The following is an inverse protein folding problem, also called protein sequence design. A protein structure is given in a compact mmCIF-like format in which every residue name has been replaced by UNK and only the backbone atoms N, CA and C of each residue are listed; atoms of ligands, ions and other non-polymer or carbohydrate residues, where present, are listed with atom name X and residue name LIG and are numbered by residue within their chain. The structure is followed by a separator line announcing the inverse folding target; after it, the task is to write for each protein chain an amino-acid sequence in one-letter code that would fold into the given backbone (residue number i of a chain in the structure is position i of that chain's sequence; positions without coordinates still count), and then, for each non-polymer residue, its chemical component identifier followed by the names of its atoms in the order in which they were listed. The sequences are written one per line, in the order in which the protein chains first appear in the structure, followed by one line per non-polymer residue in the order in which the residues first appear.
data_IF_208367109621
#
_entry.id   IF_208367109621
#
_cell.length_a   1.000
_cell.length_b   1.000
_cell.length_c   1.000
_cell.angle_alpha   90.00
_cell.angle_beta   90.00
_cell.angle_gamma   90.00
#
_symmetry.space_group_name_H-M   'P 1'
#
loop_
_entity.id
_entity.type
_entity.pdbx_description
1 polymer ?
#
# COMPACT_ATOMS: atom_id res chain seq x y z
N UNK A 1 44.92 11.01 -18.61
CA UNK A 1 43.88 11.01 -19.62
C UNK A 1 42.60 10.24 -19.06
N UNK A 2 41.02 11.13 -19.84
CA UNK A 2 39.81 10.66 -19.35
C UNK A 2 39.53 9.61 -20.03
N UNK A 3 39.31 8.07 -19.18
CA UNK A 3 38.56 7.25 -20.04
C UNK A 3 37.91 7.49 -21.03
N UNK A 4 37.70 6.79 -22.47
CA UNK A 4 36.86 7.35 -22.96
C UNK A 4 35.57 5.35 -22.84
N UNK A 5 34.52 6.50 -22.89
CA UNK A 5 33.49 5.55 -21.89
C UNK A 5 31.83 5.40 -22.77
N UNK A 6 31.29 4.43 -23.30
CA UNK A 6 30.20 4.42 -23.90
C UNK A 6 28.84 5.11 -22.82
N UNK A 7 27.63 5.45 -23.53
CA UNK A 7 26.59 6.30 -22.93
C UNK A 7 25.89 4.84 -22.21
N UNK A 8 26.01 3.64 -23.01
CA UNK A 8 25.60 2.52 -21.79
C UNK A 8 26.24 1.99 -20.85
N UNK A 9 27.59 2.22 -20.84
CA UNK A 9 28.74 2.02 -19.55
C UNK A 9 28.35 3.13 -18.53
N UNK A 10 28.15 4.73 -19.22
CA UNK A 10 28.35 5.36 -18.26
C UNK A 10 26.97 4.96 -17.41
N UNK A 11 24.80 4.71 -18.05
CA UNK A 11 24.29 4.55 -16.97
C UNK A 11 24.08 3.33 -16.35
N UNK A 12 25.41 2.19 -16.63
CA UNK A 12 25.16 1.09 -15.92
C UNK A 12 25.83 1.66 -14.38
N UNK A 13 26.48 2.03 -14.51
CA UNK A 13 27.80 2.85 -13.21
C UNK A 13 27.16 3.73 -12.66
N UNK A 14 26.05 4.72 -13.20
CA UNK A 14 25.29 5.37 -12.18
C UNK A 14 24.09 4.68 -11.53
N UNK A 15 23.45 3.54 -12.64
CA UNK A 15 22.77 2.72 -12.09
C UNK A 15 23.05 1.89 -10.85
N UNK A 16 24.11 1.62 -11.11
CA UNK A 16 24.96 0.73 -10.26
C UNK A 16 25.09 1.21 -8.37
N UNK A 17 25.63 2.79 -8.56
CA UNK A 17 25.82 3.56 -7.97
C UNK A 17 24.67 3.90 -7.10
N UNK A 18 23.87 4.32 -7.44
CA UNK A 18 22.17 4.25 -7.08
C UNK A 18 21.73 2.62 -6.11
N UNK A 19 21.91 1.62 -6.73
CA UNK A 19 21.26 0.44 -6.36
C UNK A 19 21.85 -0.20 -5.22
N UNK A 20 23.13 0.03 -4.66
CA UNK A 20 24.22 -0.11 -3.48
C UNK A 20 23.84 1.00 -2.69
N UNK A 21 23.66 2.05 -3.04
CA UNK A 21 23.15 3.09 -1.91
C UNK A 21 22.16 2.24 -1.15
N UNK A 22 22.55 2.28 0.04
CA UNK A 22 21.05 1.74 0.95
C UNK A 22 20.52 2.18 1.76
N UNK A 23 20.81 3.70 1.39
CA UNK A 23 19.83 5.57 1.86
C UNK A 23 18.88 5.38 0.44
N UNK A 24 19.11 4.51 -0.44
CA UNK A 24 18.18 4.93 -1.66
C UNK A 24 17.08 3.65 -2.17
N UNK A 25 17.41 2.53 -1.09
CA UNK A 25 17.03 1.42 -1.67
C UNK A 25 15.42 1.56 -1.22
N UNK A 26 15.30 1.82 0.53
CA UNK A 26 13.78 2.10 1.29
C UNK A 26 13.57 3.61 1.76
N UNK A 27 12.80 4.25 0.33
CA UNK A 27 12.76 5.47 0.96
C UNK A 27 11.14 5.88 0.72
N UNK A 28 10.90 6.69 2.00
CA UNK A 28 9.27 7.10 2.13
C UNK A 28 9.53 8.50 1.58
N UNK A 29 8.59 8.78 0.49
CA UNK A 29 8.92 10.22 -0.52
C UNK A 29 7.41 10.36 -0.07
N UNK A 30 7.20 11.80 0.05
CA UNK A 30 5.91 12.72 -0.07
C UNK A 30 5.85 12.89 -0.85
N UNK A 31 4.60 13.98 -1.71
CA UNK A 31 4.55 14.52 -2.88
C UNK A 31 3.28 14.39 -3.17
N UNK A 32 2.82 15.37 -4.04
CA UNK A 32 1.35 14.45 -5.19
C UNK A 32 1.63 14.21 -6.22
N UNK A 33 0.61 13.56 -6.56
CA UNK A 33 0.92 12.35 -7.96
C UNK A 33 0.46 13.59 -8.87
N UNK A 34 1.25 13.52 -9.93
CA UNK A 34 1.03 14.47 -11.50
C UNK A 34 1.35 13.25 -12.46
N UNK A 35 0.68 13.37 -13.88
CA UNK A 35 0.59 12.70 -14.63
C UNK A 35 0.32 11.19 -14.59
N UNK A 36 -0.93 10.83 -13.87
CA UNK A 36 -0.97 9.11 -13.37
C UNK A 36 -1.22 8.49 -14.63
N UNK A 37 -1.18 7.89 -15.17
CA UNK A 37 -1.29 7.00 -16.36
C UNK A 37 -1.60 4.93 -15.94
N UNK A 38 -2.46 4.37 -15.80
CA UNK A 38 -2.49 3.42 -15.66
C UNK A 38 -2.29 2.79 -17.12
N UNK A 39 -1.56 2.17 -17.54
CA UNK A 39 -1.03 1.41 -19.01
C UNK A 39 -2.27 0.25 -18.47
N UNK A 40 -3.18 -0.35 -19.73
CA UNK A 40 -4.48 -1.14 -19.72
C UNK A 40 -3.73 -2.27 -19.81
N UNK A 41 -2.84 -2.63 -20.76
CA UNK A 41 -1.87 -4.01 -21.20
C UNK A 41 -0.79 -4.51 -20.22
N UNK A 42 -0.21 -3.61 -19.33
CA UNK A 42 0.85 -4.02 -18.86
C UNK A 42 0.27 -4.25 -17.10
N UNK A 43 -1.13 -3.08 -16.62
CA UNK A 43 -1.24 -2.77 -15.43
C UNK A 43 0.03 -2.27 -14.44
N UNK A 44 0.71 -1.76 -15.12
CA UNK A 44 1.99 -0.77 -14.42
C UNK A 44 1.04 0.69 -14.48
N UNK A 45 1.40 1.50 -13.19
CA UNK A 45 1.11 2.68 -13.27
C UNK A 45 2.51 3.55 -13.09
N UNK A 46 2.38 4.65 -14.23
CA UNK A 46 3.08 5.55 -14.51
C UNK A 46 2.88 7.04 -13.83
N UNK A 47 3.63 7.85 -12.83
CA UNK A 47 3.11 9.06 -12.51
C UNK A 47 4.29 9.89 -12.59
N UNK A 48 4.31 11.02 -11.71
CA UNK A 48 5.23 11.87 -11.01
C UNK A 48 4.60 12.16 -9.87
N UNK A 49 5.68 12.12 -9.06
CA UNK A 49 6.06 12.72 -7.52
C UNK A 49 6.33 14.02 -7.75
N UNK A 50 5.24 15.28 -7.15
CA UNK A 50 6.06 16.75 -7.17
C UNK A 50 5.74 16.94 -5.71
N UNK A 51 7.08 18.15 -5.42
CA UNK A 51 6.50 18.77 -4.50
C UNK A 51 6.53 20.45 -5.05
N UNK A 52 6.68 21.35 -4.36
CA UNK A 52 6.86 23.26 -4.55
C UNK A 52 8.01 23.06 -5.50
N UNK A 53 8.84 22.61 -5.83
CA UNK A 53 10.04 22.69 -6.30
C UNK A 53 10.45 21.66 -7.44
N UNK A 54 10.10 20.59 -7.22
CA UNK A 54 10.84 19.69 -7.93
C UNK A 54 10.12 18.18 -8.17
N UNK A 55 10.02 17.13 -9.02
CA UNK A 55 9.31 16.24 -9.49
C UNK A 55 10.31 15.36 -9.55
N UNK A 56 10.18 13.94 -9.84
CA UNK A 56 10.45 12.53 -9.84
C UNK A 56 9.36 11.77 -10.48
N UNK A 57 9.90 10.87 -11.44
CA UNK A 57 9.68 10.39 -11.94
C UNK A 57 9.22 9.07 -11.26
N UNK A 58 8.12 8.48 -11.13
CA UNK A 58 7.42 7.33 -10.58
C UNK A 58 6.73 6.03 -11.38
N UNK A 59 7.33 4.80 -11.17
CA UNK A 59 6.92 3.55 -11.27
C UNK A 59 6.18 2.62 -10.70
N UNK A 60 4.95 2.21 -10.37
CA UNK A 60 4.39 0.88 -9.90
C UNK A 60 3.71 -0.08 -10.74
N UNK A 61 4.91 -1.28 -10.21
CA UNK A 61 4.60 -2.46 -10.74
C UNK A 61 3.10 -2.87 -10.31
N UNK A 62 2.70 -3.88 -11.59
CA UNK A 62 1.16 -4.61 -11.13
C UNK A 62 0.73 -4.98 -10.11
N UNK A 63 1.92 -5.70 -9.88
CA UNK A 63 1.91 -6.49 -8.36
C UNK A 63 1.90 -5.68 -7.06
N UNK A 64 2.34 -4.42 -7.10
CA UNK A 64 2.07 -3.37 -5.96
C UNK A 64 0.44 -2.83 -6.27
N UNK A 65 0.11 -2.26 -7.71
CA UNK A 65 -0.62 -1.63 -8.06
C UNK A 65 -1.76 -2.72 -7.39
N UNK A 66 -1.96 -3.47 -7.48
CA UNK A 66 -3.13 -4.58 -7.30
C UNK A 66 -3.30 -4.54 -5.54
N UNK A 67 -2.30 -4.18 -4.88
CA UNK A 67 -2.50 -4.32 -3.29
C UNK A 67 -2.58 -3.18 -2.82
N UNK A 68 -3.41 -2.14 -3.53
CA UNK A 68 -3.49 -0.79 -2.91
C UNK A 68 -5.00 -0.68 -2.75
N UNK A 69 -4.85 -0.50 -1.87
CA UNK A 69 -6.56 0.22 -0.90
C UNK A 69 -7.19 0.98 -1.32
N UNK A 70 -6.84 1.70 -2.29
CA UNK A 70 -7.31 3.12 -2.95
C UNK A 70 -7.12 2.88 -4.11
N UNK A 71 -7.75 4.45 -4.73
CA UNK A 71 -7.46 4.33 -6.31
C UNK A 71 -6.27 5.59 -6.09
N UNK A 72 -5.47 5.92 -6.79
CA UNK A 72 -5.16 7.18 -7.15
C UNK A 72 -5.60 7.98 -7.98
N UNK A 73 -5.52 9.30 -7.61
CA UNK A 73 -6.00 10.27 -8.37
C UNK A 73 -4.82 11.06 -8.68
N UNK A 74 -5.23 12.03 -10.15
CA UNK A 74 -4.34 13.36 -10.09
C UNK A 74 -4.47 14.38 -9.17
N UNK A 75 -3.47 14.86 -8.50
CA UNK A 75 -3.40 16.24 -7.21
C UNK A 75 -3.56 15.47 -6.05
N UNK A 76 -4.06 14.29 -6.19
CA UNK A 76 -3.70 13.44 -4.56
C UNK A 76 -2.61 13.76 -4.21
N UNK A 77 -1.95 13.63 -2.86
CA UNK A 77 -0.99 13.99 -1.78
C UNK A 77 -0.80 12.36 -1.74
N UNK A 78 0.36 12.03 -1.43
CA UNK A 78 0.44 10.73 -0.64
C UNK A 78 1.68 10.47 -0.61
N UNK A 79 2.23 9.54 0.58
CA UNK A 79 3.39 8.94 0.85
C UNK A 79 3.84 7.54 0.31
N UNK A 80 5.32 7.81 -0.09
CA UNK A 80 5.13 6.34 -1.17
C UNK A 80 6.49 6.05 -0.40
N UNK A 81 6.51 4.60 -0.24
CA UNK A 81 7.98 3.36 -0.12
C UNK A 81 8.25 3.34 -1.47
N UNK A 82 9.66 3.76 -1.44
CA UNK A 82 9.62 3.69 -2.63
C UNK A 82 11.86 3.57 -2.97
N UNK A 83 12.11 3.01 -4.32
CA UNK A 83 13.19 2.67 -4.04
C UNK A 83 14.19 3.84 -5.03
N UNK A 84 15.26 4.23 -5.23
CA UNK A 84 15.72 5.76 -6.55
C UNK A 84 16.41 4.50 -7.12
N UNK A 85 16.23 4.54 -8.49
CA UNK A 85 16.66 4.06 -9.50
C UNK A 85 17.09 4.90 -10.66
N UNK A 86 18.25 4.41 -11.82
CA UNK A 86 18.01 4.85 -13.13
C UNK A 86 17.26 3.86 -14.36
N UNK A 87 16.97 4.57 -15.03
CA UNK A 87 16.34 3.52 -16.05
C UNK A 87 17.43 3.34 -17.13
N UNK A 88 17.75 2.42 -17.66
CA UNK A 88 19.07 2.33 -18.25
C UNK A 88 19.10 2.77 -19.48
N UNK A 89 18.37 2.41 -20.00
CA UNK A 89 17.26 2.21 -21.73
C UNK A 89 17.74 3.81 -21.93
N UNK A 90 16.91 4.78 -21.42
CA UNK A 90 16.78 6.48 -21.55
C UNK A 90 17.32 6.62 -20.79
N UNK A 91 18.45 6.23 -19.88
CA UNK A 91 19.36 7.39 -18.79
C UNK A 91 18.53 8.16 -17.92
N UNK A 92 17.53 7.81 -17.50
CA UNK A 92 16.29 8.30 -16.98
C UNK A 92 16.43 8.08 -15.61
N UNK A 93 16.20 9.24 -14.13
CA UNK A 93 16.16 8.77 -13.15
C UNK A 93 14.92 8.60 -12.85
N UNK A 94 14.54 7.57 -11.90
CA UNK A 94 12.96 7.60 -11.25
C UNK A 94 12.98 6.45 -10.24
N UNK A 95 11.74 6.98 -9.23
CA UNK A 95 11.86 5.68 -8.42
C UNK A 95 10.68 4.77 -8.63
N UNK A 96 10.97 3.22 -8.40
CA UNK A 96 10.27 2.31 -8.04
C UNK A 96 9.20 1.95 -7.23
N UNK A 97 7.80 2.47 -6.67
CA UNK A 97 6.96 2.48 -5.38
C UNK A 97 6.77 0.96 -5.63
N UNK A 98 6.79 0.83 -4.23
CA UNK A 98 6.50 -0.72 -4.01
C UNK A 98 4.98 -0.28 -2.99
N UNK A 99 4.92 0.95 -2.19
CA UNK A 99 3.51 1.36 -1.53
C UNK A 99 3.35 2.43 -1.42
N UNK A 100 1.77 2.76 -1.89
CA UNK A 100 1.44 4.21 -1.53
C UNK A 100 0.44 4.05 -0.33
N UNK A 101 0.65 5.35 0.37
CA UNK A 101 -0.77 5.62 0.91
C UNK A 101 -0.90 7.06 1.00
N UNK A 102 -2.36 7.57 1.41
CA UNK A 102 -2.95 8.99 1.27
C UNK A 102 -2.08 9.75 2.07
N UNK A 103 -1.93 10.70 2.39
CA UNK A 103 -1.22 11.79 2.62
C UNK A 103 -2.33 12.51 3.45
N UNK A 104 -2.79 12.80 5.17
CA UNK A 104 -3.13 13.42 5.33
C UNK A 104 -4.47 13.14 5.81
N UNK A 105 -5.53 13.56 6.73
CA UNK A 105 -6.77 13.51 7.12
C UNK A 105 -7.91 12.84 6.38
N UNK A 106 -7.87 14.01 5.03
CA UNK A 106 -9.03 14.27 4.18
C UNK A 106 -8.88 12.94 2.83
N UNK A 107 -7.52 12.46 2.50
CA UNK A 107 -6.95 11.55 1.32
C UNK A 107 -7.45 10.07 2.16
N UNK A 108 -7.22 10.02 3.64
CA UNK A 108 -7.56 8.79 4.06
C UNK A 108 -8.39 8.23 4.59
N UNK A 109 -9.51 9.63 4.81
CA UNK A 109 -11.31 9.47 4.58
C UNK A 109 -11.51 8.93 3.07
N UNK A 110 -10.81 9.79 2.15
CA UNK A 110 -11.33 9.53 0.82
C UNK A 110 -10.87 8.02 0.21
N UNK A 111 -9.48 7.42 0.94
CA UNK A 111 -9.49 5.71 0.79
C UNK A 111 -10.36 5.20 0.91
N UNK A 112 -10.98 5.22 2.40
CA UNK A 112 -11.70 4.37 3.18
C UNK A 112 -13.25 4.42 2.46
N UNK A 113 -13.89 5.59 2.17
CA UNK A 113 -15.06 5.70 0.92
C UNK A 113 -14.71 4.59 -0.26
N UNK A 114 -13.62 5.04 -0.95
CA UNK A 114 -13.29 4.32 -2.11
C UNK A 114 -13.57 3.04 -1.88
N UNK A 115 -12.55 2.71 -0.65
CA UNK A 115 -12.76 0.88 0.09
C UNK A 115 -14.13 0.06 0.09
N UNK A 116 -15.07 1.33 1.26
CA UNK A 116 -16.43 0.72 0.93
C UNK A 116 -17.45 1.07 -0.42
N UNK A 117 -16.92 1.43 -1.36
CA UNK A 117 -17.98 1.48 -2.35
C UNK A 117 -17.49 0.37 -3.07
N UNK A 118 -16.44 -0.22 -2.78
CA UNK A 118 -15.99 -1.32 -3.61
C UNK A 118 -15.95 -2.72 -3.16
N UNK A 119 -16.06 -2.65 -1.57
CA UNK A 119 -16.62 -3.62 -0.67
C UNK A 119 -18.35 -4.10 -1.36
N UNK A 120 -18.81 -2.89 -1.01
CA UNK A 120 -20.32 -2.76 -1.42
C UNK A 120 -20.93 -3.32 -2.95
N UNK A 121 -19.79 -2.81 -3.77
CA UNK A 121 -19.60 -3.62 -5.24
C UNK A 121 -19.77 -4.85 -5.44
N UNK A 122 -18.53 -5.89 -4.10
CA UNK A 122 -18.70 -7.34 -4.31
C UNK A 122 -19.52 -8.09 -3.35
N UNK A 123 -20.76 -7.09 -2.92
CA UNK A 123 -21.68 -7.60 -2.23
C UNK A 123 -21.43 -8.04 -0.94
N UNK A 124 -20.06 -7.58 -0.31
CA UNK A 124 -19.81 -7.92 1.00
C UNK A 124 -20.78 -7.58 2.29
N UNK A 125 -21.36 -6.10 1.82
CA UNK A 125 -22.58 -5.55 2.71
C UNK A 125 -24.04 -6.33 2.47
N UNK A 126 -23.98 -7.75 1.50
CA UNK A 126 -25.56 -8.16 1.17
C UNK A 126 -25.95 -8.45 2.36
N UNK A 127 -27.18 -7.57 3.08
CA UNK A 127 -27.67 -8.69 4.01
C UNK A 127 -28.36 -10.07 3.90
N UNK A 128 -28.01 -10.33 2.84
CA UNK A 128 -28.17 -12.11 2.24
C UNK A 128 -27.14 -12.68 2.53
N UNK A 129 -26.17 -12.15 3.07
CA UNK A 129 -24.93 -13.14 3.61
C UNK A 129 -25.12 -12.96 5.03
N UNK A 130 -25.93 -11.68 5.94
CA UNK A 130 -26.00 -12.25 7.28
C UNK A 130 -26.91 -13.23 7.89
N UNK A 131 -26.11 -13.86 8.58
CA UNK A 131 -26.63 -15.27 9.06
C UNK A 131 -27.38 -14.91 10.61
N UNK A 132 -28.71 -15.49 10.76
CA UNK A 132 -29.07 -14.96 12.27
C UNK A 132 -27.65 -15.71 13.23
N UNK A 133 -27.96 -15.22 14.35
CA UNK A 133 -26.80 -15.95 15.35
C UNK A 133 -27.21 -17.10 16.15
N UNK A 134 -26.37 -18.29 16.39
CA UNK A 134 -27.02 -19.55 16.93
C UNK A 134 -27.06 -18.89 18.32
N UNK A 135 -28.30 -19.62 18.71
CA UNK A 135 -28.94 -19.82 20.28
C UNK A 135 -27.65 -19.80 21.21
N UNK A 136 -26.63 -21.18 20.59
CA UNK A 136 -25.63 -21.53 21.51
C UNK A 136 -24.25 -22.03 20.50
N UNK A 137 -23.51 -20.96 20.56
CA UNK A 137 -22.49 -20.86 19.56
C UNK A 137 -21.60 -21.90 20.25
N UNK A 138 -20.58 -23.00 19.23
CA UNK A 138 -19.64 -23.70 19.54
C UNK A 138 -18.17 -23.07 19.51
N UNK A 139 -18.45 -22.12 18.85
CA UNK A 139 -17.07 -21.50 18.72
C UNK A 139 -17.08 -19.61 18.68
N UNK A 140 -16.51 -19.17 19.36
CA UNK A 140 -16.31 -17.45 18.99
C UNK A 140 -15.21 -17.12 18.02
N UNK A 141 -15.26 -16.46 17.42
CA UNK A 141 -14.12 -15.78 16.59
C UNK A 141 -14.20 -14.21 17.20
N UNK A 142 -12.81 -14.19 17.25
CA UNK A 142 -12.22 -12.38 17.84
C UNK A 142 -11.52 -11.80 17.15
N UNK A 143 -11.76 -10.71 15.97
CA UNK A 143 -10.68 -10.52 14.96
C UNK A 143 -10.25 -8.89 15.97
N UNK A 144 -9.22 -8.73 16.35
CA UNK A 144 -9.19 -7.44 16.75
C UNK A 144 -7.31 -7.30 16.45
N UNK A 145 -6.84 -6.35 17.00
CA UNK A 145 -5.36 -5.75 17.43
C UNK A 145 -4.66 -6.86 18.81
N UNK A 146 -3.35 -7.15 18.16
CA UNK A 146 -2.82 -8.00 19.03
C UNK A 146 -2.79 -7.47 20.88
N UNK A 147 -2.61 -6.02 20.52
CA UNK A 147 -2.22 -5.24 22.10
C UNK A 147 -3.29 -4.59 22.67
N UNK A 148 -4.91 -5.16 21.92
CA UNK A 148 -6.14 -4.53 22.64
C UNK A 148 -6.43 -4.82 23.58
N UNK A 149 -6.70 -3.87 25.43
CA UNK A 149 -7.29 -4.27 26.10
C UNK A 149 -8.64 -5.21 26.11
N UNK A 150 -9.37 -5.09 24.85
CA UNK A 150 -11.14 -5.15 24.85
C UNK A 150 -10.52 -7.13 24.47
N UNK A 151 -9.31 -7.36 23.84
CA UNK A 151 -10.07 -8.78 23.56
C UNK A 151 -9.40 -9.50 24.95
N UNK A 152 -8.98 -8.85 26.29
CA UNK A 152 -8.55 -9.60 27.12
C UNK A 152 -10.11 -9.65 28.34
N UNK A 153 -10.78 -8.67 27.82
CA UNK A 153 -11.98 -8.12 28.69
C UNK A 153 -13.22 -9.19 28.03
N UNK A 154 -12.69 -9.19 26.58
CA UNK A 154 -14.23 -10.28 26.09
C UNK A 154 -13.81 -11.77 26.75
N UNK A 155 -12.18 -12.07 26.88
CA UNK A 155 -11.82 -13.55 27.25
C UNK A 155 -12.33 -13.77 28.70
N UNK A 156 -12.18 -12.60 29.46
CA UNK A 156 -12.17 -12.74 31.02
C UNK A 156 -13.77 -12.70 31.25
N UNK A 157 -14.93 -12.21 30.18
CA UNK A 157 -16.44 -12.17 30.40
C UNK A 157 -17.00 -13.58 30.01
N UNK A 158 -16.03 -14.06 28.83
CA UNK A 158 -16.59 -15.46 27.79
C UNK A 158 -15.98 -16.62 28.79
N UNK A 159 -15.07 -16.16 29.59
CA UNK A 159 -14.85 -17.58 30.48
C UNK A 159 -15.54 -17.87 31.50
N UNK A 160 -15.61 -16.14 32.38
CA UNK A 160 -16.75 -16.45 33.92
C UNK A 160 -18.09 -17.36 33.08
N UNK A 161 -18.61 -16.67 31.83
CA UNK A 161 -20.21 -16.59 31.45
C UNK A 161 -20.34 -18.20 30.72
N UNK A 162 -19.65 -18.15 29.73
CA UNK A 162 -19.41 -19.50 29.11
C UNK A 162 -18.28 -20.63 28.92
N UNK A 163 -17.57 -21.07 29.68
CA UNK A 163 -16.60 -21.97 29.48
C UNK A 163 -16.51 -22.63 28.78
N UNK A 164 -16.92 -23.39 28.58
CA UNK A 164 -17.26 -24.25 27.44
C UNK A 164 -17.14 -23.95 25.87
N UNK A 165 -17.41 -22.80 25.75
CA UNK A 165 -16.85 -22.14 24.16
C UNK A 165 -15.74 -22.17 24.09
N UNK A 166 -15.48 -22.57 23.04
CA UNK A 166 -14.15 -22.26 22.00
C UNK A 166 -13.99 -20.49 21.47
N UNK A 167 -12.94 -20.17 21.76
CA UNK A 167 -12.36 -18.97 21.35
C UNK A 167 -11.58 -19.19 20.61
N UNK A 168 -11.38 -18.06 19.07
CA UNK A 168 -10.50 -18.43 18.57
C UNK A 168 -10.07 -16.43 17.83
N UNK A 169 -9.24 -16.84 18.47
CA UNK A 169 -8.59 -15.44 18.10
C UNK A 169 -7.86 -14.66 17.56
N UNK A 170 -7.94 -14.04 16.18
CA UNK A 170 -6.65 -13.69 15.12
C UNK A 170 -6.62 -12.51 15.18
N UNK A 171 -5.30 -12.46 15.36
CA UNK A 171 -4.78 -10.57 15.67
C UNK A 171 -4.59 -10.51 14.00
N UNK A 172 -4.83 -9.35 13.47
CA UNK A 172 -4.64 -9.18 11.99
C UNK A 172 -4.34 -7.64 12.45
N UNK A 173 -3.36 -7.34 11.80
CA UNK A 173 -3.20 -5.67 11.90
C UNK A 173 -3.24 -5.25 10.17
#
# INVERSE_FOLDING_TARGET
MADVISVSELNHYVKTLLDVNDSLFDLALRGEIANFVQNARSGHCYFSLRDEACSVKAVMFRTDARRMAFRPEEGMRVVVRCRATLYERDGAFQVYVNEMFPDGLGAAQLALEQLKARLEKEGLFDPAHKKPLPAYPKCIGVVTSKTGAALQDIRNVISRRWPSVRQIGRAHV
#
